data_IF_596984179239
#
_entry.id   IF_596984179239
#
_cell.length_a   1.000
_cell.length_b   1.000
_cell.length_c   1.000
_cell.angle_alpha   90.00
_cell.angle_beta   90.00
_cell.angle_gamma   90.00
#
_symmetry.space_group_name_H-M   'P 1'
#
loop_
_entity.id
_entity.type
_entity.pdbx_description
1 polymer ?
#
# COMPACT_ATOMS: atom_id res chain seq x y z
N UNK A 1 -31.13 14.69 59.65
CA UNK A 1 -31.23 15.11 58.16
C UNK A 1 -29.94 14.53 57.57
N UNK A 2 -30.09 13.93 56.17
CA UNK A 2 -28.67 12.83 55.10
C UNK A 2 -29.34 11.29 55.11
N UNK A 3 -30.73 11.12 55.39
CA UNK A 3 -30.28 9.85 54.28
C UNK A 3 -31.58 9.73 53.05
N UNK A 4 -32.53 10.31 52.94
CA UNK A 4 -33.48 10.80 51.95
C UNK A 4 -33.22 11.55 50.73
N UNK A 5 -31.61 11.67 50.56
CA UNK A 5 -31.31 12.33 49.55
C UNK A 5 -30.14 11.13 48.90
N UNK A 6 -29.84 10.80 49.18
CA UNK A 6 -28.99 9.49 48.86
C UNK A 6 -29.49 8.40 47.68
N UNK A 7 -31.10 7.96 48.15
CA UNK A 7 -31.86 7.35 47.75
C UNK A 7 -32.15 7.22 46.51
N UNK A 8 -32.66 8.79 46.18
CA UNK A 8 -32.97 9.23 44.86
C UNK A 8 -31.45 9.46 43.51
N UNK A 9 -30.37 10.11 44.21
CA UNK A 9 -29.55 9.43 42.99
C UNK A 9 -29.06 8.22 42.76
N UNK A 10 -29.80 7.13 43.47
CA UNK A 10 -29.06 5.51 43.49
C UNK A 10 -29.85 5.35 42.28
N UNK A 11 -31.19 5.71 42.73
CA UNK A 11 -32.48 5.27 41.00
C UNK A 11 -32.23 5.71 39.85
N UNK A 12 -31.86 7.06 40.13
CA UNK A 12 -31.61 7.94 38.80
C UNK A 12 -29.94 7.14 38.01
N UNK A 13 -29.18 6.95 39.03
CA UNK A 13 -28.11 6.30 38.03
C UNK A 13 -28.21 5.14 37.68
N UNK A 14 -29.20 4.00 38.21
CA UNK A 14 -29.93 2.61 37.97
C UNK A 14 -30.50 2.78 36.77
N UNK A 15 -31.40 3.96 36.23
CA UNK A 15 -31.89 4.48 35.47
C UNK A 15 -31.03 4.40 33.81
N UNK A 16 -30.46 5.14 34.44
CA UNK A 16 -29.25 5.85 33.34
C UNK A 16 -27.96 4.34 32.59
N UNK A 17 -28.45 3.16 32.87
CA UNK A 17 -27.98 1.73 32.71
C UNK A 17 -28.51 0.93 32.10
N UNK A 18 -29.68 1.29 31.49
CA UNK A 18 -30.29 0.83 30.40
C UNK A 18 -30.21 1.59 29.00
N UNK A 19 -28.79 1.49 28.74
CA UNK A 19 -28.48 1.88 27.09
C UNK A 19 -29.14 0.50 26.95
N UNK A 20 -30.13 0.56 26.30
CA UNK A 20 -30.25 -0.73 25.21
C UNK A 20 -29.43 -0.94 24.01
N UNK A 21 -28.47 -1.33 24.02
CA UNK A 21 -27.86 -2.11 22.29
C UNK A 21 -28.72 -1.52 21.46
N UNK A 22 -28.78 -0.25 20.51
CA UNK A 22 -29.52 0.11 19.33
C UNK A 22 -29.06 -0.86 18.41
N UNK A 23 -29.82 -1.85 18.43
CA UNK A 23 -29.76 -2.69 17.40
C UNK A 23 -30.47 -1.92 16.33
N UNK A 24 -29.39 -1.08 15.52
CA UNK A 24 -29.81 -0.81 14.13
C UNK A 24 -30.83 -1.65 13.49
N UNK A 25 -32.16 -1.00 12.52
CA UNK A 25 -32.59 -2.38 11.73
C UNK A 25 -32.08 -2.28 10.93
N UNK A 26 -31.53 -4.07 10.50
CA UNK A 26 -31.06 -4.10 9.57
C UNK A 26 -31.78 -4.09 7.79
N UNK A 27 -31.23 -3.18 7.91
CA UNK A 27 -31.84 -2.91 6.26
C UNK A 27 -30.95 -3.32 5.24
N UNK A 28 -31.42 -3.93 3.99
CA UNK A 28 -30.96 -4.35 2.56
C UNK A 28 -29.56 -4.41 2.79
N UNK A 29 -28.44 -5.12 3.12
CA UNK A 29 -27.60 -5.39 2.85
C UNK A 29 -27.07 -6.19 1.37
N UNK A 30 -26.07 -6.38 0.61
CA UNK A 30 -25.35 -7.10 -0.50
C UNK A 30 -24.20 -7.06 -0.16
N UNK A 31 -23.72 -8.26 -0.38
CA UNK A 31 -21.83 -8.63 -0.81
C UNK A 31 -21.78 -8.79 -2.20
N UNK A 32 -21.13 -8.00 -3.08
CA UNK A 32 -20.15 -8.06 -4.25
C UNK A 32 -18.97 -8.18 -3.84
N UNK A 33 -18.29 -9.22 -4.51
CA UNK A 33 -16.59 -9.46 -4.33
C UNK A 33 -16.30 -8.27 -4.56
N UNK A 34 -15.30 -7.78 -4.48
CA UNK A 34 -14.54 -6.47 -4.73
C UNK A 34 -13.59 -6.67 -5.54
N UNK A 35 -13.01 -7.80 -5.76
CA UNK A 35 -12.18 -8.87 -6.72
C UNK A 35 -12.42 -9.98 -6.92
N UNK A 36 -12.76 -10.35 -8.29
CA UNK A 36 -12.31 -11.87 -8.56
C UNK A 36 -11.39 -12.03 -9.60
N UNK A 37 -10.56 -13.10 -9.84
CA UNK A 37 -9.85 -13.70 -10.68
C UNK A 37 -10.87 -14.03 -12.10
N UNK A 38 -9.84 -13.49 -13.05
CA UNK A 38 -10.90 -14.12 -14.35
C UNK A 38 -10.83 -15.37 -14.69
N UNK A 39 -12.04 -15.99 -15.02
CA UNK A 39 -12.35 -17.32 -14.69
C UNK A 39 -12.95 -18.37 -14.40
N UNK A 40 -12.82 -17.25 -12.91
CA UNK A 40 -13.33 -17.82 -11.48
C UNK A 40 -14.46 -17.81 -11.18
N UNK A 41 -15.34 -18.33 -10.14
CA UNK A 41 -16.88 -18.10 -10.11
C UNK A 41 -17.28 -16.80 -8.97
N UNK A 42 -18.52 -15.76 -8.96
CA UNK A 42 -18.26 -14.49 -8.46
C UNK A 42 -19.74 -14.80 -8.01
N UNK A 43 -19.92 -15.00 -6.29
CA UNK A 43 -20.91 -15.05 -5.40
C UNK A 43 -21.64 -13.92 -5.04
N UNK A 44 -22.83 -13.61 -5.38
CA UNK A 44 -23.27 -12.19 -5.14
C UNK A 44 -24.62 -12.76 -4.03
N UNK A 45 -24.29 -11.98 -3.31
CA UNK A 45 -25.25 -11.62 -1.77
C UNK A 45 -26.16 -10.88 -1.71
N UNK A 46 -27.62 -11.30 -1.33
CA UNK A 46 -28.42 -10.14 -1.15
C UNK A 46 -29.49 -10.37 -0.01
N UNK A 47 -29.16 -9.94 1.35
CA UNK A 47 -29.86 -10.11 2.93
C UNK A 47 -30.64 -9.16 2.77
N UNK A 48 -31.87 -9.22 3.72
CA UNK A 48 -33.23 -7.99 3.55
C UNK A 48 -34.05 -8.57 4.75
N UNK A 49 -34.57 -7.45 5.42
CA UNK A 49 -35.43 -8.00 6.87
C UNK A 49 -36.84 -7.32 6.12
N UNK A 50 -37.71 -8.23 5.93
CA UNK A 50 -39.17 -7.75 5.62
C UNK A 50 -40.07 -6.69 6.99
N UNK A 51 -39.34 -6.86 8.08
CA UNK A 51 -40.72 -6.05 8.87
C UNK A 51 -41.63 -6.71 9.30
N UNK A 52 -42.01 -7.93 9.10
CA UNK A 52 -43.24 -9.38 9.24
C UNK A 52 -44.19 -8.83 7.32
N UNK A 53 -43.61 -8.61 6.25
CA UNK A 53 -44.05 -8.42 5.18
C UNK A 53 -43.67 -9.82 4.63
N UNK A 54 -44.12 -10.22 3.49
CA UNK A 54 -43.82 -11.71 2.89
C UNK A 54 -42.79 -10.98 1.75
N UNK A 55 -42.13 -11.50 1.32
CA UNK A 55 -41.06 -11.37 -0.22
C UNK A 55 -42.05 -11.04 -1.32
N UNK A 56 -41.88 -10.34 -2.01
CA UNK A 56 -42.84 -10.31 -3.72
C UNK A 56 -41.59 -10.53 -4.48
N UNK A 57 -40.62 -9.74 -4.67
CA UNK A 57 -39.28 -10.21 -5.61
C UNK A 57 -38.05 -9.80 -5.38
N UNK A 58 -37.23 -10.76 -5.79
CA UNK A 58 -35.66 -10.25 -5.37
C UNK A 58 -34.75 -10.23 -7.27
N UNK A 59 -34.11 -8.95 -7.19
CA UNK A 59 -33.78 -8.78 -8.61
C UNK A 59 -32.55 -8.71 -8.61
N UNK A 60 -31.54 -8.71 -9.60
CA UNK A 60 -30.34 -8.63 -9.86
C UNK A 60 -30.31 -7.74 -11.32
N UNK A 61 -29.59 -6.78 -11.11
CA UNK A 61 -29.16 -6.09 -12.44
C UNK A 61 -27.57 -5.78 -12.71
N UNK A 62 -27.15 -5.40 -13.44
CA UNK A 62 -25.62 -4.67 -14.43
C UNK A 62 -25.91 -4.13 -15.38
N UNK A 63 -25.56 -2.66 -14.93
CA UNK A 63 -25.60 -1.73 -16.15
C UNK A 63 -27.62 -1.61 -16.05
N UNK A 64 -28.23 -1.50 -15.18
CA UNK A 64 -29.53 -1.44 -15.42
C UNK A 64 -30.55 -2.35 -16.20
N UNK A 65 -29.77 -3.38 -16.55
CA UNK A 65 -30.24 -4.95 -17.30
C UNK A 65 -30.24 -6.08 -16.06
N UNK A 66 -31.96 -6.16 -16.19
CA UNK A 66 -32.18 -7.33 -14.74
C UNK A 66 -31.48 -8.81 -15.87
N UNK A 67 -30.67 -9.18 -15.10
CA UNK A 67 -30.06 -10.93 -14.90
C UNK A 67 -30.61 -11.74 -14.48
N UNK A 68 -31.31 -11.50 -13.61
CA UNK A 68 -31.86 -12.63 -12.54
C UNK A 68 -33.37 -12.42 -11.41
N UNK A 69 -34.12 -12.78 -11.53
CA UNK A 69 -35.33 -12.91 -10.92
C UNK A 69 -35.58 -13.93 -10.06
N UNK A 70 -35.62 -13.59 -8.84
CA UNK A 70 -36.76 -14.69 -7.57
C UNK A 70 -38.06 -14.21 -7.30
N UNK A 71 -39.15 -14.77 -7.98
CA UNK A 71 -40.25 -14.27 -7.33
C UNK A 71 -41.27 -15.89 -6.46
N UNK A 72 -40.81 -16.26 -5.50
CA UNK A 72 -41.60 -17.25 -4.51
C UNK A 72 -42.62 -17.74 -4.76
N UNK A 73 -43.85 -16.98 -5.30
CA UNK A 73 -45.12 -16.94 -5.83
C UNK A 73 -45.37 -17.81 -7.36
N UNK A 74 -44.38 -17.94 -8.62
CA UNK A 74 -44.13 -18.14 -9.23
C UNK A 74 -43.62 -19.54 -9.77
N UNK A 75 -44.26 -20.46 -10.48
CA UNK A 75 -43.32 -21.48 -10.75
C UNK A 75 -43.01 -21.25 -12.63
N UNK A 76 -41.52 -21.84 -12.67
CA UNK A 76 -40.97 -21.54 -11.51
C UNK A 76 -40.54 -20.29 -11.05
N UNK A 77 -39.91 -20.09 -9.48
CA UNK A 77 -39.51 -18.80 -8.85
C UNK A 77 -38.43 -18.47 -9.14
N UNK A 78 -37.67 -18.96 -10.25
CA UNK A 78 -36.37 -18.28 -10.73
C UNK A 78 -36.49 -17.60 -12.37
N UNK A 79 -36.19 -16.75 -12.38
CA UNK A 79 -36.13 -16.38 -13.87
C UNK A 79 -34.38 -15.83 -14.11
N UNK A 80 -33.74 -16.37 -15.23
CA UNK A 80 -32.25 -16.03 -16.04
C UNK A 80 -32.88 -15.28 -17.15
N UNK A 81 -32.38 -13.73 -17.08
CA UNK A 81 -32.59 -13.33 -18.50
C UNK A 81 -31.34 -12.89 -19.37
N UNK A 82 -31.12 -13.20 -20.22
CA UNK A 82 -30.15 -12.97 -21.15
C UNK A 82 -29.31 -11.77 -21.02
N UNK A 83 -27.88 -11.58 -20.30
CA UNK A 83 -27.22 -10.72 -20.57
C UNK A 83 -25.93 -11.24 -21.04
N UNK A 84 -25.60 -10.09 -21.96
CA UNK A 84 -23.93 -10.16 -22.73
C UNK A 84 -22.89 -10.87 -21.28
N UNK A 85 -22.23 -11.88 -21.98
CA UNK A 85 -21.36 -12.51 -20.78
C UNK A 85 -21.76 -12.96 -19.77
N UNK A 86 -22.54 -12.56 -18.98
CA UNK A 86 -23.34 -13.33 -18.06
C UNK A 86 -23.61 -14.52 -18.23
N UNK A 87 -23.14 -15.58 -17.22
CA UNK A 87 -23.64 -17.22 -16.87
C UNK A 87 -24.07 -16.99 -15.49
N UNK A 88 -25.58 -17.89 -15.53
CA UNK A 88 -25.88 -18.05 -14.08
C UNK A 88 -25.68 -19.40 -13.65
N UNK A 89 -24.93 -19.97 -12.28
CA UNK A 89 -25.55 -21.09 -12.76
C UNK A 89 -26.82 -20.90 -11.54
N UNK A 90 -27.68 -21.53 -11.65
CA UNK A 90 -29.06 -21.98 -11.17
C UNK A 90 -29.92 -22.78 -10.26
N UNK A 91 -28.49 -23.76 -10.40
CA UNK A 91 -28.45 -24.38 -9.13
C UNK A 91 -28.10 -24.66 -8.07
N UNK A 92 -26.84 -23.22 -8.13
CA UNK A 92 -25.96 -22.63 -7.00
C UNK A 92 -26.81 -21.57 -6.15
N UNK A 93 -27.53 -21.21 -7.41
CA UNK A 93 -28.74 -19.61 -6.97
C UNK A 93 -30.09 -19.80 -6.55
N UNK A 94 -30.27 -19.06 -5.63
CA UNK A 94 -31.54 -18.61 -4.82
C UNK A 94 -31.83 -17.54 -4.62
N UNK A 95 -32.98 -17.10 -3.42
CA UNK A 95 -33.93 -15.66 -3.14
C UNK A 95 -32.36 -15.14 -2.43
N UNK A 96 -31.41 -15.58 -1.95
CA UNK A 96 -30.26 -15.15 -1.04
C UNK A 96 -29.07 -14.81 -1.84
N UNK A 97 -28.57 -15.69 -3.01
CA UNK A 97 -27.39 -15.91 -3.23
C UNK A 97 -27.69 -16.14 -4.90
N UNK A 98 -26.82 -15.52 -6.05
CA UNK A 98 -26.80 -15.74 -7.23
C UNK A 98 -25.09 -15.18 -7.53
N UNK A 99 -25.26 -16.88 -8.51
CA UNK A 99 -23.67 -17.48 -8.39
C UNK A 99 -23.38 -17.20 -10.08
N UNK A 100 -22.22 -16.54 -10.47
CA UNK A 100 -21.92 -16.05 -11.83
C UNK A 100 -21.19 -17.09 -12.29
N UNK A 101 -20.91 -17.64 -13.55
CA UNK A 101 -19.47 -18.92 -13.68
C UNK A 101 -18.80 -18.06 -14.60
N UNK A 102 -17.19 -18.55 -14.40
CA UNK A 102 -16.15 -18.51 -15.08
C UNK A 102 -16.16 -16.81 -15.39
N UNK A 103 -16.20 -16.26 -14.72
CA UNK A 103 -16.10 -14.65 -14.77
C UNK A 103 -15.11 -14.12 -15.60
N UNK A 104 -15.28 -13.01 -16.56
CA UNK A 104 -14.46 -12.30 -17.25
C UNK A 104 -14.05 -10.96 -17.42
N UNK A 105 -13.00 -10.56 -17.74
CA UNK A 105 -12.75 -8.59 -17.62
C UNK A 105 -13.77 -7.74 -18.23
N UNK A 106 -14.61 -8.02 -19.12
CA UNK A 106 -16.09 -7.67 -19.67
C UNK A 106 -17.05 -7.63 -18.21
N UNK A 107 -17.36 -8.80 -17.15
CA UNK A 107 -18.04 -8.38 -16.19
C UNK A 107 -17.85 -7.54 -14.89
N UNK A 108 -16.46 -6.82 -14.92
CA UNK A 108 -16.28 -6.01 -14.07
C UNK A 108 -17.25 -4.47 -14.11
N UNK A 109 -17.64 -4.28 -13.15
CA UNK A 109 -18.98 -3.22 -13.05
C UNK A 109 -19.88 -2.82 -12.08
N UNK A 110 -20.98 -2.41 -11.97
CA UNK A 110 -21.55 -2.28 -10.89
C UNK A 110 -22.85 -2.88 -10.74
N UNK A 111 -23.14 -3.83 -9.63
CA UNK A 111 -23.84 -4.85 -9.23
C UNK A 111 -25.01 -4.03 -8.45
N UNK A 112 -26.24 -4.27 -8.61
CA UNK A 112 -27.23 -3.86 -8.27
C UNK A 112 -28.29 -4.73 -7.83
N UNK A 113 -28.68 -5.07 -6.18
CA UNK A 113 -29.66 -6.07 -5.57
C UNK A 113 -31.18 -4.93 -5.42
N UNK A 114 -32.39 -5.44 -5.85
CA UNK A 114 -33.80 -4.84 -5.79
C UNK A 114 -34.57 -5.61 -5.06
N UNK A 115 -34.71 -5.32 -3.95
CA UNK A 115 -35.42 -5.86 -2.87
C UNK A 115 -37.20 -5.66 -2.53
N UNK A 116 -38.27 -6.47 -3.17
CA UNK A 116 -39.37 -5.86 -3.28
C UNK A 116 -40.07 -6.37 -2.27
N UNK A 117 -40.74 -5.87 -1.16
CA UNK A 117 -41.96 -6.68 -0.47
C UNK A 117 -43.33 -6.90 -0.96
N UNK A 118 -43.89 -7.16 -0.37
CA UNK A 118 -45.35 -7.84 -0.33
C UNK A 118 -46.32 -6.97 0.66
N UNK A 119 -47.69 -7.20 0.62
CA UNK A 119 -48.38 -6.62 1.56
C UNK A 119 -48.62 -6.88 2.51
N UNK A 120 -48.33 -6.32 3.77
CA UNK A 120 -48.95 -4.67 3.74
C UNK A 120 -48.16 -3.96 3.35
N UNK A 121 -46.84 -3.99 3.08
CA UNK A 121 -45.75 -2.61 3.36
C UNK A 121 -45.69 -1.79 1.97
N UNK A 122 -45.30 -2.93 0.81
CA UNK A 122 -45.21 -2.50 -0.39
C UNK A 122 -44.11 -1.53 -0.84
N UNK A 123 -42.54 -1.67 0.40
CA UNK A 123 -41.80 -0.62 -0.29
C UNK A 123 -41.00 -1.89 -1.06
N UNK A 124 -39.85 -0.97 -1.47
CA UNK A 124 -38.58 -1.71 -2.07
C UNK A 124 -37.64 -0.68 -2.23
N UNK A 125 -36.20 -1.77 -1.68
CA UNK A 125 -35.10 -0.90 -1.26
C UNK A 125 -33.68 -2.02 -2.38
N UNK A 126 -33.08 -0.48 -2.62
CA UNK A 126 -31.96 -0.98 -3.58
C UNK A 126 -31.06 -1.05 -3.08
N UNK A 127 -29.53 -1.63 -3.63
CA UNK A 127 -28.22 -1.03 -3.23
C UNK A 127 -27.34 -1.44 -4.07
N UNK A 128 -26.67 -1.22 -4.60
CA UNK A 128 -25.26 -1.30 -5.63
C UNK A 128 -23.97 -1.11 -4.80
N UNK A 129 -23.29 -2.48 -5.53
CA UNK A 129 -21.86 -2.48 -5.11
C UNK A 129 -20.99 -2.89 -6.74
N UNK A 130 -19.54 -2.84 -6.75
CA UNK A 130 -18.63 -2.85 -7.59
C UNK A 130 -18.03 -4.37 -7.49
N UNK A 131 -18.28 -4.57 -8.45
CA UNK A 131 -17.46 -5.98 -8.88
C UNK A 131 -16.08 -6.00 -9.57
N UNK A 132 -14.40 -6.06 -9.60
CA UNK A 132 -13.71 -6.29 -10.61
C UNK A 132 -12.88 -7.28 -10.88
N UNK A 133 -13.42 -7.25 -12.04
CA UNK A 133 -12.68 -9.14 -12.58
C UNK A 133 -10.78 -8.32 -12.88
N UNK A 134 -10.20 -9.41 -12.26
CA UNK A 134 -8.86 -9.37 -12.56
C UNK A 134 -7.96 -9.75 -12.83
N UNK A 135 -7.42 -9.67 -14.37
CA UNK A 135 -6.67 -10.42 -14.67
C UNK A 135 -4.84 -10.09 -14.29
N UNK A 136 -4.48 -11.29 -13.65
CA UNK A 136 -3.57 -10.93 -12.58
C UNK A 136 -1.89 -11.04 -13.61
N UNK A 137 -0.97 -10.94 -13.89
CA UNK A 137 0.61 -10.81 -13.94
C UNK A 137 0.72 -12.51 -14.20
N UNK A 138 1.26 -13.12 -15.22
CA UNK A 138 1.85 -14.38 -15.77
C UNK A 138 3.02 -14.91 -15.15
N UNK A 139 4.00 -14.02 -14.63
CA UNK A 139 5.05 -13.84 -13.82
C UNK A 139 5.55 -13.18 -12.91
N UNK A 140 6.46 -13.18 -11.97
CA UNK A 140 6.49 -12.23 -10.68
C UNK A 140 7.44 -10.87 -11.02
N UNK A 141 7.21 -10.46 -10.17
CA UNK A 141 7.68 -8.46 -10.60
C UNK A 141 9.35 -9.01 -11.05
N UNK A 142 9.85 -8.10 -11.64
CA UNK A 142 11.22 -7.84 -11.72
C UNK A 142 11.83 -7.20 -10.67
N UNK A 143 12.83 -7.14 -10.44
CA UNK A 143 13.53 -6.26 -9.49
C UNK A 143 15.02 -5.58 -9.68
N UNK A 144 15.08 -4.81 -9.80
CA UNK A 144 16.90 -4.29 -10.28
C UNK A 144 17.15 -3.26 -9.46
N UNK A 145 18.71 -2.92 -9.26
CA UNK A 145 19.46 -2.51 -8.15
C UNK A 145 20.97 -1.61 -9.26
N UNK A 146 21.02 -0.27 -9.56
CA UNK A 146 21.74 0.37 -9.62
C UNK A 146 23.64 0.18 -9.08
N UNK A 147 23.21 -0.51 -7.86
CA UNK A 147 23.97 -1.21 -7.30
C UNK A 147 24.00 -2.45 -6.83
N UNK A 148 25.74 -3.23 -7.06
CA UNK A 148 25.69 -4.66 -6.50
C UNK A 148 26.17 -4.76 -5.00
N UNK A 149 27.21 -3.67 -4.57
CA UNK A 149 27.46 -3.76 -3.22
C UNK A 149 27.70 -2.12 -2.71
N UNK A 150 27.41 -1.93 -0.99
CA UNK A 150 27.40 -0.66 -0.80
C UNK A 150 28.36 -0.18 -0.39
N UNK A 151 28.93 0.90 0.31
CA UNK A 151 29.52 1.36 1.02
C UNK A 151 28.28 2.20 2.45
N UNK A 152 28.38 2.61 3.46
CA UNK A 152 27.70 3.17 5.04
C UNK A 152 27.61 4.25 3.66
N UNK A 153 26.26 5.48 3.71
CA UNK A 153 26.12 6.69 3.14
C UNK A 153 26.23 6.30 1.62
N UNK A 154 26.39 5.29 1.08
CA UNK A 154 25.63 5.53 -0.80
C UNK A 154 24.45 5.73 -0.41
N UNK A 155 23.52 6.27 -1.55
CA UNK A 155 22.55 6.29 -1.89
C UNK A 155 22.39 5.30 -3.07
N UNK A 156 21.42 4.21 -2.64
CA UNK A 156 20.90 3.15 -3.41
C UNK A 156 19.68 3.24 -4.07
N UNK A 157 19.52 3.07 -5.34
CA UNK A 157 18.25 3.19 -6.22
C UNK A 157 18.00 1.72 -6.70
N UNK A 158 16.61 1.62 -6.33
CA UNK A 158 16.13 0.22 -6.74
C UNK A 158 15.16 0.27 -7.33
N UNK A 159 14.71 -0.22 -9.00
CA UNK A 159 13.43 -0.48 -9.44
C UNK A 159 12.76 -2.03 -9.27
N UNK A 160 11.60 -1.64 -9.02
CA UNK A 160 10.17 -3.12 -9.29
C UNK A 160 10.09 -2.36 -10.86
N UNK A 161 9.59 -3.69 -11.12
CA UNK A 161 8.44 -3.77 -12.42
C UNK A 161 7.78 -4.81 -12.03
N UNK A 162 6.16 -4.62 -11.99
CA UNK A 162 4.99 -6.12 -12.63
C UNK A 162 5.26 -5.87 -13.87
N UNK A 163 5.01 -7.07 -14.82
CA UNK A 163 4.26 -7.47 -15.81
C UNK A 163 3.30 -6.92 -16.07
N UNK A 164 2.30 -6.70 -17.11
CA UNK A 164 0.96 -6.51 -17.52
C UNK A 164 0.28 -6.96 -16.63
N UNK A 165 -0.48 -6.14 -15.95
CA UNK A 165 -2.11 -7.10 -15.38
C UNK A 165 -3.48 -6.21 -15.36
N UNK A 166 -4.78 -6.06 -15.47
CA UNK A 166 -6.02 -5.58 -15.31
C UNK A 166 -6.64 -6.04 -14.25
N UNK A 167 -6.65 -5.30 -13.14
CA UNK A 167 -5.93 -3.57 -12.91
C UNK A 167 -4.52 -3.56 -13.04
N UNK A 168 -3.39 -2.67 -12.94
CA UNK A 168 -2.40 -2.38 -12.60
C UNK A 168 -1.90 -3.07 -11.03
N UNK A 169 -0.93 -3.57 -10.50
CA UNK A 169 -0.75 -4.22 -9.28
C UNK A 169 0.02 -3.09 -8.25
N UNK A 170 -0.49 -2.71 -7.25
CA UNK A 170 0.23 -2.09 -6.57
C UNK A 170 1.50 -2.77 -5.85
N UNK A 171 2.77 -2.15 -5.71
CA UNK A 171 3.91 -2.81 -5.78
C UNK A 171 4.24 -2.08 -4.35
N UNK A 172 4.97 -3.15 -3.58
CA UNK A 172 5.14 -2.71 -1.93
C UNK A 172 7.04 -3.05 -1.76
N UNK A 173 7.36 -2.28 -1.22
CA UNK A 173 9.38 -2.37 -1.30
C UNK A 173 9.67 -3.05 0.64
N UNK A 174 10.26 -4.03 0.04
CA UNK A 174 10.90 -4.64 1.79
C UNK A 174 12.18 -4.77 1.79
N UNK A 175 13.12 -3.92 2.51
CA UNK A 175 14.05 -3.86 2.92
C UNK A 175 14.60 -4.68 4.17
N UNK A 176 15.37 -5.60 4.37
CA UNK A 176 15.55 -6.62 5.50
C UNK A 176 14.57 -6.91 6.21
N UNK A 177 13.62 -7.63 5.10
CA UNK A 177 11.90 -8.05 5.70
C UNK A 177 11.14 -6.86 6.56
N UNK A 178 11.73 -5.22 6.58
CA UNK A 178 10.70 -4.65 7.31
C UNK A 178 10.28 -3.80 5.82
N UNK A 179 8.76 -3.81 5.83
CA UNK A 179 8.05 -2.99 4.88
C UNK A 179 8.65 -1.73 4.57
N UNK A 180 8.71 -1.10 3.49
CA UNK A 180 9.48 0.58 3.53
C UNK A 180 7.99 1.49 3.10
N UNK A 181 7.75 2.31 3.28
CA UNK A 181 6.58 3.14 3.43
C UNK A 181 7.28 4.14 2.74
N UNK A 182 6.48 5.02 2.02
CA UNK A 182 7.14 6.66 1.67
C UNK A 182 8.34 7.41 0.71
N UNK A 183 9.37 6.18 0.42
CA UNK A 183 10.41 5.96 -0.10
C UNK A 183 10.39 5.66 -1.85
N UNK A 184 9.43 5.74 -2.19
CA UNK A 184 8.69 4.83 -3.63
C UNK A 184 7.88 6.24 -4.10
N UNK A 185 8.57 6.00 -5.63
CA UNK A 185 7.87 6.44 -6.75
C UNK A 185 6.94 5.13 -7.43
N UNK A 186 5.94 5.79 -7.69
CA UNK A 186 5.18 4.47 -8.36
C UNK A 186 4.59 5.41 -9.50
N UNK A 187 4.44 4.47 -10.95
CA UNK A 187 4.47 4.91 -12.62
C UNK A 187 3.43 4.05 -12.80
N UNK A 188 2.40 3.99 -13.52
CA UNK A 188 1.72 2.82 -14.35
C UNK A 188 1.91 2.83 -15.65
N UNK A 189 2.34 2.15 -16.49
CA UNK A 189 2.44 2.12 -18.08
C UNK A 189 1.35 1.26 -18.59
N UNK A 190 0.27 2.29 -19.06
CA UNK A 190 -0.94 1.46 -19.47
C UNK A 190 -0.75 1.25 -21.03
N UNK A 191 -1.17 0.02 -21.38
CA UNK A 191 -1.09 -0.17 -22.56
C UNK A 191 -2.56 0.02 -23.56
N UNK A 192 -2.90 0.12 -24.59
CA UNK A 192 -3.94 -0.08 -25.41
C UNK A 192 -4.93 -0.77 -25.41
N UNK A 193 -4.90 -2.02 -24.92
CA UNK A 193 -5.25 -2.78 -24.57
C UNK A 193 -6.08 -3.15 -23.46
N UNK A 194 -5.91 -2.05 -22.60
CA UNK A 194 -6.32 -1.62 -20.92
C UNK A 194 -5.56 -2.45 -19.86
N UNK A 195 -4.52 -3.30 -20.23
CA UNK A 195 -3.47 -3.45 -19.13
C UNK A 195 -3.01 -2.95 -18.75
N UNK A 196 -1.86 -2.90 -17.94
CA UNK A 196 -0.93 -1.91 -17.28
C UNK A 196 0.35 -2.63 -16.12
N UNK A 197 1.02 -2.15 -16.44
CA UNK A 197 2.61 -2.86 -16.07
C UNK A 197 2.65 -1.43 -14.66
N UNK A 198 3.05 -1.32 -13.79
CA UNK A 198 3.69 -0.86 -12.50
C UNK A 198 4.90 -0.81 -12.07
N UNK A 199 5.90 0.12 -12.09
CA UNK A 199 6.71 0.04 -11.69
C UNK A 199 6.91 1.12 -10.61
N UNK A 200 8.02 0.78 -10.11
CA UNK A 200 8.16 1.37 -8.54
C UNK A 200 9.46 1.74 -8.14
N UNK A 201 10.23 2.85 -8.00
CA UNK A 201 11.68 3.20 -7.46
C UNK A 201 11.49 3.66 -6.12
N UNK A 202 12.57 2.81 -5.51
CA UNK A 202 12.88 2.63 -4.53
C UNK A 202 14.15 3.66 -4.22
N UNK A 203 14.48 4.46 -3.53
CA UNK A 203 15.71 5.20 -3.34
C UNK A 203 15.60 5.26 -1.72
N UNK A 204 16.89 4.65 -1.65
CA UNK A 204 17.74 4.78 0.10
C UNK A 204 19.10 5.09 0.44
N UNK A 205 19.59 5.52 1.68
CA UNK A 205 20.53 6.13 1.45
C UNK A 205 21.13 4.73 2.58
N UNK A 206 22.31 3.90 2.20
CA UNK A 206 22.40 2.97 2.99
C UNK A 206 23.04 3.48 4.48
N UNK A 207 22.50 2.55 5.61
CA UNK A 207 22.55 3.14 7.14
C UNK A 207 24.10 2.77 7.33
N UNK A 208 24.87 3.57 7.64
CA UNK A 208 26.89 3.59 8.26
C UNK A 208 26.47 2.52 9.82
N UNK A 209 27.43 1.61 9.58
CA UNK A 209 27.56 0.73 10.83
C UNK A 209 26.51 -0.08 11.09
N UNK A 210 26.01 -0.30 9.69
CA UNK A 210 24.77 -1.40 9.45
C UNK A 210 25.12 -2.59 11.05
N UNK A 211 24.11 -2.98 12.00
CA UNK A 211 24.69 -4.31 12.52
C UNK A 211 24.50 -5.66 11.53
N UNK A 212 24.10 -5.41 10.63
CA UNK A 212 23.90 -6.51 9.30
C UNK A 212 24.36 -6.12 8.24
N UNK A 213 25.75 -6.62 7.51
CA UNK A 213 26.47 -5.77 6.84
C UNK A 213 25.69 -6.25 5.45
N UNK A 214 24.70 -6.82 5.22
CA UNK A 214 23.52 -7.28 4.05
C UNK A 214 22.49 -5.91 4.13
N UNK A 215 22.12 -5.87 2.48
CA UNK A 215 21.04 -5.18 2.59
C UNK A 215 20.68 -6.02 1.76
N UNK A 216 19.18 -6.43 2.07
CA UNK A 216 18.41 -7.71 1.49
C UNK A 216 17.16 -6.76 0.52
N UNK A 217 16.80 -6.81 -0.59
CA UNK A 217 15.81 -5.57 -1.54
C UNK A 217 15.02 -6.54 -2.17
N UNK A 218 13.82 -6.65 -1.98
CA UNK A 218 12.85 -7.36 -2.22
C UNK A 218 11.74 -6.53 -2.68
N UNK A 219 10.60 -6.86 -3.67
CA UNK A 219 9.54 -5.96 -3.72
C UNK A 219 8.23 -7.10 -3.79
N UNK A 220 7.16 -6.46 -3.66
CA UNK A 220 5.86 -7.48 -3.68
C UNK A 220 4.90 -6.96 -4.44
N UNK A 221 4.10 -7.27 -5.83
CA UNK A 221 2.87 -6.88 -6.74
C UNK A 221 1.82 -7.42 -6.09
N UNK A 222 0.81 -6.83 -6.20
CA UNK A 222 -0.22 -7.38 -5.58
C UNK A 222 -2.04 -6.53 -5.98
N UNK A 223 -2.74 -7.55 -6.57
CA UNK A 223 -3.91 -6.75 -6.77
C UNK A 223 -5.15 -7.57 -5.91
N UNK A 224 -5.88 -6.33 -5.24
CA UNK A 224 -6.58 -6.44 -4.19
C UNK A 224 -5.99 -7.61 -2.98
N UNK A 225 -6.70 -8.12 -2.81
CA UNK A 225 -6.68 -9.97 -1.87
C UNK A 225 -6.50 -10.82 -2.49
N UNK A 226 -6.86 -10.76 -3.79
CA UNK A 226 -7.07 -12.30 -5.04
C UNK A 226 -5.94 -12.69 -5.53
N UNK A 227 -4.62 -11.72 -5.67
CA UNK A 227 -3.53 -11.99 -6.33
C UNK A 227 -2.63 -10.83 -5.45
N UNK A 228 -1.34 -11.64 -5.01
CA UNK A 228 0.38 -11.43 -5.00
C UNK A 228 1.26 -12.36 -5.49
N UNK A 229 2.78 -11.44 -5.96
CA UNK A 229 3.44 -12.46 -6.30
C UNK A 229 5.29 -11.23 -5.40
N UNK A 230 6.02 -12.16 -5.20
CA UNK A 230 7.26 -11.33 -4.68
C UNK A 230 8.37 -11.59 -5.37
N UNK A 231 9.53 -10.69 -6.00
CA UNK A 231 10.12 -10.62 -7.01
C UNK A 231 11.38 -11.87 -6.07
N UNK A 232 12.16 -11.80 -6.92
CA UNK A 232 13.56 -12.58 -6.03
C UNK A 232 13.80 -11.49 -5.34
N UNK A 233 15.26 -12.04 -4.22
CA UNK A 233 15.85 -10.66 -3.49
C UNK A 233 17.35 -10.38 -3.91
N UNK A 234 17.29 -9.13 -3.82
CA UNK A 234 18.87 -8.21 -4.20
C UNK A 234 19.38 -8.47 -2.82
N UNK A 235 20.94 -9.57 -2.67
CA UNK A 235 21.63 -8.73 -1.64
C UNK A 235 23.11 -7.82 -2.38
N UNK A 236 22.97 -6.70 -1.45
CA UNK A 236 23.81 -6.18 -1.47
C UNK A 236 24.96 -6.59 -0.32
N UNK A 237 26.01 -6.51 -0.50
CA UNK A 237 27.12 -7.15 0.68
C UNK A 237 28.08 -5.22 0.80
N UNK A 238 27.93 -5.22 1.88
CA UNK A 238 28.92 -4.34 2.62
C UNK A 238 30.52 -4.15 2.17
N UNK A 239 31.25 -3.69 1.60
CA UNK A 239 32.55 -3.20 1.00
C UNK A 239 33.37 -2.25 2.24
N UNK A 240 34.12 -2.83 2.70
CA UNK A 240 34.74 -1.79 3.66
C UNK A 240 35.30 -0.52 2.57
N UNK A 241 35.33 0.89 3.07
CA UNK A 241 35.23 2.00 2.38
C UNK A 241 37.43 1.63 2.37
N UNK A 242 37.92 1.73 0.70
CA UNK A 242 39.65 1.64 1.01
C UNK A 242 39.64 2.79 1.44
N UNK A 243 40.53 3.22 2.50
CA UNK A 243 40.49 4.79 3.14
C UNK A 243 41.86 5.16 2.37
N UNK A 244 42.50 5.08 1.55
CA UNK A 244 43.24 5.42 0.35
C UNK A 244 42.51 6.33 -0.86
N UNK A 245 41.18 6.09 -0.65
CA UNK A 245 40.09 6.72 -1.97
C UNK A 245 39.85 8.30 -1.22
N UNK A 246 39.73 8.49 0.22
CA UNK A 246 39.79 9.68 0.60
C UNK A 246 40.97 10.55 1.01
N UNK A 247 41.95 10.30 0.48
CA UNK A 247 43.18 11.00 0.27
C UNK A 247 43.42 11.51 -1.18
N UNK A 248 42.39 11.25 -2.06
CA UNK A 248 42.67 11.47 -3.28
C UNK A 248 42.60 12.96 -3.75
N UNK A 249 42.65 14.18 -2.95
CA UNK A 249 42.50 15.15 -2.91
C UNK A 249 44.48 15.84 -3.20
N UNK A 250 44.10 15.16 -3.91
CA UNK A 250 45.40 16.07 -4.37
C UNK A 250 45.87 17.47 -4.75
N UNK A 251 46.57 18.08 -3.07
CA UNK A 251 46.83 19.16 -3.38
C UNK A 251 48.13 19.55 -3.98
N UNK A 252 47.71 20.04 -5.67
CA UNK A 252 48.42 20.44 -6.05
C UNK A 252 48.90 21.50 -5.56
N UNK A 253 50.44 21.20 -5.30
CA UNK A 253 51.47 21.92 -4.37
C UNK A 253 51.10 23.46 -5.68
N UNK A 254 50.60 24.53 -4.98
CA UNK A 254 51.53 25.89 -4.98
C UNK A 254 52.85 25.98 -4.38
N UNK A 255 53.73 25.96 -4.47
CA UNK A 255 54.89 26.20 -3.92
C UNK A 255 54.63 27.51 -2.30
N UNK A 256 54.15 27.22 -1.84
CA UNK A 256 53.96 28.57 -0.93
C UNK A 256 55.83 28.52 -0.77
N UNK A 257 56.10 29.92 -0.85
CA UNK A 257 57.50 30.18 -0.22
C UNK A 257 57.07 30.10 1.45
N UNK A 258 58.46 29.19 1.97
CA UNK A 258 58.16 29.14 3.72
C UNK A 258 59.01 30.86 3.95
N UNK A 259 57.96 31.70 3.84
CA UNK A 259 58.26 32.68 5.46
C UNK A 259 58.65 32.73 6.14
N UNK A 260 60.13 32.60 6.15
CA UNK A 260 61.23 32.55 7.41
C UNK A 260 59.94 33.63 8.34
N UNK A 261 59.88 33.38 9.70
CA UNK A 261 59.21 34.56 10.87
C UNK A 261 60.20 35.66 10.68
N UNK A 262 60.20 36.82 10.57
CA UNK A 262 61.17 37.99 10.41
C UNK A 262 61.24 38.07 11.90
N UNK A 263 60.37 37.61 12.79
CA UNK A 263 60.54 37.59 14.37
C UNK A 263 62.56 36.94 14.52
N UNK A 264 62.74 35.49 14.01
CA UNK A 264 63.79 34.95 14.04
C UNK A 264 64.82 36.08 13.35
N UNK A 265 64.66 36.48 12.27
CA UNK A 265 65.84 37.64 11.72
C UNK A 265 66.09 39.02 12.70
N UNK A 266 65.13 39.59 13.09
CA UNK A 266 65.47 40.45 14.08
C UNK A 266 65.66 40.20 15.48
N UNK A 267 65.33 39.11 16.02
CA UNK A 267 65.96 37.99 17.26
C UNK A 267 67.93 37.79 16.87
N UNK A 268 68.40 37.20 15.96
CA UNK A 268 69.15 37.58 15.36
C UNK A 268 70.30 38.31 15.20
N UNK A 269 69.61 39.59 14.85
CA UNK A 269 69.74 41.24 14.84
C UNK A 269 70.17 41.75 16.11
N UNK A 270 69.00 41.69 16.93
CA UNK A 270 69.12 42.23 18.15
C UNK A 270 70.44 41.12 18.71
N UNK A 271 70.88 39.78 19.06
CA UNK A 271 71.70 39.25 19.46
C UNK A 271 73.28 39.71 19.02
N UNK A 272 73.13 40.32 17.50
CA UNK A 272 74.50 40.88 17.02
C UNK A 272 75.10 42.09 17.71
N UNK A 273 73.63 42.23 17.83
CA UNK A 273 73.82 44.45 18.58
C UNK A 273 74.24 43.83 19.89
N UNK A 274 73.93 43.04 20.89
CA UNK A 274 74.28 42.65 21.99
C UNK A 274 76.09 42.19 22.58
N UNK A 275 76.22 41.11 21.23
CA UNK A 275 77.43 40.70 20.65
C UNK A 275 78.18 42.18 21.01
N UNK A 276 77.89 43.30 20.10
CA UNK A 276 78.52 44.42 19.77
C UNK A 276 78.86 44.64 20.88
N UNK A 277 78.03 45.60 21.79
CA UNK A 277 78.11 45.91 23.11
C UNK A 277 78.76 45.48 24.46
N UNK A 278 78.81 44.39 24.32
CA UNK A 278 79.78 43.53 25.50
C UNK A 278 81.15 43.17 24.59
N UNK A 279 81.74 43.41 23.56
CA UNK A 279 82.59 43.72 23.25
C UNK A 279 83.30 45.23 23.22
N UNK A 280 82.58 45.77 23.59
CA UNK A 280 82.76 47.78 23.97
C UNK A 280 83.11 47.99 25.14
N UNK A 281 82.92 47.00 26.11
CA UNK A 281 82.95 47.45 27.55
C UNK A 281 83.79 46.37 28.56
N UNK A 282 85.20 45.83 28.04
CA UNK A 282 86.22 45.61 29.41
C UNK A 282 87.65 45.50 28.01
N UNK A 283 88.46 47.04 28.16
CA UNK A 283 88.94 46.96 29.23
C UNK A 283 90.25 48.69 29.11
N UNK A 284 89.77 49.92 29.90
CA UNK A 284 90.64 50.69 30.19
C UNK A 284 91.92 50.56 30.63
#
# INVERSE_FOLDING_TARGET
MNKMTTLHSVFVCIALHFIGTVNTLKSLQIHVPTAVLTGYDAELMCTYELEGAQLYSIRWYRNMIEFYRYVPKESPATKVFPVAEIKVDVAASDQNRVVLTEVDRTLTGEYQCEVSADAPLFHTDIKAAMMVVVEPPLTSPNVTSDRISYIGGDHIRANCSSPPSLPAANITWYVNEQMVPGFTANHVLNYSNGYASSLATLELEAAVHSPVPTLMIRCEASIFDVWRSTSHTIVLRERSANPASALGRSFTGAATETCLPTIMVLLLQFFLQLLQRYSGTSIR
#
